data_IF_731771252042
#
_entry.id   IF_731771252042
#
_cell.length_a   1.000
_cell.length_b   1.000
_cell.length_c   1.000
_cell.angle_alpha   90.00
_cell.angle_beta   90.00
_cell.angle_gamma   90.00
#
_symmetry.space_group_name_H-M   'P 1'
#
loop_
_entity.id
_entity.type
_entity.pdbx_description
1 polymer ?
#
# COMPACT_ATOMS: atom_id res chain seq x y z
N UNK A 1 -28.30 6.21 -4.53
CA UNK A 1 -29.13 6.28 -3.35
C UNK A 1 -28.14 6.72 -2.51
N UNK A 2 -29.16 8.24 -1.79
CA UNK A 2 -28.49 8.43 -0.38
C UNK A 2 -27.57 7.62 0.18
N UNK A 3 -26.36 7.73 0.54
CA UNK A 3 -24.90 6.67 1.78
C UNK A 3 -25.85 6.81 2.64
N UNK A 4 -25.76 5.77 2.99
CA UNK A 4 -26.22 5.21 4.72
C UNK A 4 -24.81 6.19 5.42
N UNK A 5 -25.80 6.85 6.46
CA UNK A 5 -24.72 7.53 7.40
C UNK A 5 -23.41 6.46 7.82
N UNK A 6 -23.69 5.26 7.84
CA UNK A 6 -22.97 4.13 8.97
C UNK A 6 -21.52 3.87 7.73
N UNK A 7 -22.51 3.90 6.81
CA UNK A 7 -21.13 3.26 5.47
C UNK A 7 -19.81 4.67 4.97
N UNK A 8 -20.81 6.34 4.93
CA UNK A 8 -19.87 7.43 5.44
C UNK A 8 -18.57 7.37 6.53
N UNK A 9 -19.72 7.25 7.50
CA UNK A 9 -18.95 7.35 8.66
C UNK A 9 -17.39 6.34 8.76
N UNK A 10 -17.78 5.25 8.52
CA UNK A 10 -16.98 3.51 8.13
C UNK A 10 -15.56 3.96 6.88
N UNK A 11 -15.82 5.11 6.00
CA UNK A 11 -15.31 5.28 4.97
C UNK A 11 -14.21 6.47 5.40
N UNK A 12 -15.02 7.46 6.07
CA UNK A 12 -14.19 8.64 6.61
C UNK A 12 -13.34 8.13 7.27
N UNK A 13 -13.29 7.34 8.43
CA UNK A 13 -12.58 6.81 9.50
C UNK A 13 -11.48 5.93 9.02
N UNK A 14 -11.59 5.26 7.95
CA UNK A 14 -10.88 4.35 6.81
C UNK A 14 -9.81 5.30 6.22
N UNK A 15 -10.11 6.19 5.79
CA UNK A 15 -9.23 7.53 4.92
C UNK A 15 -9.02 8.18 6.05
N UNK A 16 -9.01 8.45 7.36
CA UNK A 16 -8.19 9.14 8.64
C UNK A 16 -7.26 8.03 9.14
N UNK A 17 -7.43 6.84 8.86
CA UNK A 17 -6.59 5.94 9.33
C UNK A 17 -5.65 5.67 8.16
N UNK A 18 -6.09 5.39 6.87
CA UNK A 18 -4.78 5.60 5.35
C UNK A 18 -4.17 6.64 5.51
N UNK A 19 -4.58 7.43 5.74
CA UNK A 19 -3.71 8.93 5.76
C UNK A 19 -2.72 9.44 7.15
N UNK A 20 -3.25 9.20 8.22
CA UNK A 20 -2.73 9.03 9.62
C UNK A 20 -1.49 8.27 9.63
N UNK A 21 -1.95 6.90 8.95
CA UNK A 21 -1.22 5.97 8.99
C UNK A 21 0.06 6.47 7.99
N UNK A 22 -0.17 6.44 6.97
CA UNK A 22 1.02 6.62 6.06
C UNK A 22 2.08 8.19 6.58
N UNK A 23 1.38 8.76 7.07
CA UNK A 23 2.12 10.38 7.90
C UNK A 23 2.71 9.78 9.20
N UNK A 24 2.42 8.92 9.78
CA UNK A 24 2.98 8.33 11.13
C UNK A 24 3.90 8.13 10.76
N UNK A 25 3.88 6.72 9.75
CA UNK A 25 5.15 6.25 9.11
C UNK A 25 6.25 7.29 7.99
N UNK A 26 6.28 8.27 7.78
CA UNK A 26 6.97 9.23 7.46
C UNK A 26 7.80 9.73 8.63
N UNK A 27 7.07 10.32 9.75
CA UNK A 27 7.58 11.21 10.83
C UNK A 27 8.29 10.45 11.83
N UNK A 28 7.44 9.27 12.32
CA UNK A 28 8.05 7.87 13.32
C UNK A 28 9.70 8.16 13.46
N UNK A 29 10.24 7.97 14.91
CA UNK A 29 11.72 7.89 14.60
C UNK A 29 11.56 6.81 14.90
N UNK A 30 10.91 5.53 15.67
CA UNK A 30 11.25 4.31 15.93
C UNK A 30 10.76 3.24 15.08
N UNK A 31 11.54 2.76 14.76
CA UNK A 31 11.12 1.75 14.08
C UNK A 31 10.24 0.73 13.82
N UNK A 32 9.90 0.30 15.27
CA UNK A 32 8.35 -0.19 16.19
C UNK A 32 7.68 0.39 15.61
N UNK A 33 7.70 1.87 16.23
CA UNK A 33 6.54 2.64 15.72
C UNK A 33 5.55 3.13 14.29
N UNK A 34 7.20 2.81 13.13
CA UNK A 34 7.03 3.19 12.13
C UNK A 34 6.80 1.71 11.56
N UNK A 35 6.62 0.37 11.71
CA UNK A 35 5.75 -0.69 11.81
C UNK A 35 4.43 -0.63 11.80
N UNK A 36 4.29 -0.03 13.28
CA UNK A 36 2.48 -0.08 13.92
C UNK A 36 2.12 0.87 12.81
N UNK A 37 2.45 2.15 12.48
CA UNK A 37 2.46 2.91 11.62
C UNK A 37 1.68 2.25 10.09
N UNK A 38 2.30 1.51 9.77
CA UNK A 38 2.19 0.88 8.32
C UNK A 38 1.02 -0.12 8.79
N UNK A 39 0.90 -0.96 9.80
CA UNK A 39 -0.50 -1.54 10.00
C UNK A 39 -1.52 -1.23 10.18
N UNK A 40 -1.51 0.07 10.60
CA UNK A 40 -2.93 1.16 10.63
C UNK A 40 -3.21 2.10 9.52
N UNK A 41 -2.01 2.16 8.56
CA UNK A 41 -1.89 2.34 7.33
C UNK A 41 -2.99 1.60 6.61
N UNK A 42 -2.58 0.09 6.52
CA UNK A 42 -3.06 -1.01 5.86
C UNK A 42 -4.61 -1.40 6.17
N UNK A 43 -4.88 -1.49 8.08
CA UNK A 43 -6.14 -1.30 7.99
C UNK A 43 -6.91 0.01 7.27
N UNK A 44 -6.61 1.13 7.45
CA UNK A 44 -7.28 2.09 6.91
C UNK A 44 -7.89 1.64 5.57
N UNK A 45 -6.59 1.19 4.18
CA UNK A 45 -6.90 0.90 3.27
C UNK A 45 -7.82 -0.37 2.83
N UNK A 46 -7.56 -1.34 3.76
CA UNK A 46 -8.63 -2.74 3.88
C UNK A 46 -10.02 -2.08 4.13
N UNK A 47 -10.54 -1.57 5.04
CA UNK A 47 -11.89 -0.69 5.04
C UNK A 47 -11.83 0.04 3.92
N UNK A 48 -11.48 1.46 2.92
CA UNK A 48 -11.59 1.68 1.92
C UNK A 48 -12.10 0.29 1.12
N UNK A 49 -11.31 -0.66 0.60
CA UNK A 49 -11.51 -1.10 -0.29
C UNK A 49 -12.80 -2.28 0.21
N UNK A 50 -13.11 -2.33 1.58
CA UNK A 50 -14.43 -2.96 1.65
C UNK A 50 -15.44 -2.34 1.41
N UNK A 51 -15.73 -0.82 1.82
CA UNK A 51 -16.82 0.35 1.31
C UNK A 51 -16.76 0.27 -0.11
N UNK A 52 -15.32 -0.56 -1.42
CA UNK A 52 -16.01 -0.59 -2.63
C UNK A 52 -16.29 -1.64 -3.06
N UNK A 53 -16.77 -2.73 -1.74
CA UNK A 53 -17.26 -3.80 -2.33
C UNK A 53 -15.74 -4.68 -2.95
N UNK A 54 -14.50 -4.05 -2.86
CA UNK A 54 -13.27 -4.74 -3.15
C UNK A 54 -12.71 -5.86 -1.66
N UNK A 55 -13.74 -6.42 -1.04
CA UNK A 55 -13.06 -7.52 0.07
C UNK A 55 -11.81 -8.16 0.02
N UNK A 56 -11.69 -8.98 -1.21
CA UNK A 56 -10.64 -10.15 -1.55
C UNK A 56 -9.57 -8.93 -1.43
N UNK A 57 -9.12 -7.81 -1.98
CA UNK A 57 -8.09 -7.08 -2.28
C UNK A 57 -7.99 -6.61 -0.84
N UNK A 58 -9.06 -5.79 0.00
CA UNK A 58 -9.29 -5.77 1.29
C UNK A 58 -8.57 -6.56 2.39
N UNK A 59 -8.73 -7.86 1.91
CA UNK A 59 -7.97 -9.14 2.86
C UNK A 59 -6.49 -9.65 1.96
N UNK A 60 -5.83 -9.29 1.11
CA UNK A 60 -4.25 -9.34 0.45
C UNK A 60 -4.04 -7.99 1.20
N UNK A 61 -4.83 -6.55 0.97
CA UNK A 61 -4.35 -5.65 1.66
C UNK A 61 -3.66 -5.80 3.11
N UNK A 62 -4.56 -6.51 3.90
CA UNK A 62 -4.31 -6.94 5.31
C UNK A 62 -2.99 -7.42 5.13
N UNK A 63 -3.02 -8.79 4.94
CA UNK A 63 -2.03 -9.60 5.00
C UNK A 63 -0.66 -9.20 4.26
N UNK A 64 -0.22 -8.10 3.52
CA UNK A 64 0.45 -7.51 2.58
C UNK A 64 1.27 -6.73 4.20
N UNK A 65 -0.03 -5.74 4.47
CA UNK A 65 0.45 -4.44 5.33
C UNK A 65 1.48 -5.05 6.59
N UNK A 66 0.62 -5.74 6.96
CA UNK A 66 0.51 -6.98 8.40
C UNK A 66 2.43 -7.15 7.83
N UNK A 67 2.43 -8.47 7.02
CA UNK A 67 3.99 -8.68 6.71
C UNK A 67 4.82 -7.36 6.56
N UNK A 68 4.29 -6.00 6.15
CA UNK A 68 5.14 -5.31 5.70
C UNK A 68 5.79 -4.47 7.30
N UNK A 69 4.68 -3.98 8.33
CA UNK A 69 4.99 -4.08 9.69
C UNK A 69 5.36 -4.67 10.42
N UNK A 70 5.21 -6.17 10.35
CA UNK A 70 6.43 -6.88 11.21
C UNK A 70 7.42 -6.85 10.49
N UNK A 71 7.82 -6.55 9.23
CA UNK A 71 9.25 -6.59 8.62
C UNK A 71 10.02 -5.08 9.04
N UNK A 72 9.14 -4.28 9.33
CA UNK A 72 9.79 -3.00 9.22
C UNK A 72 10.22 -2.69 10.99
N UNK A 73 9.36 -3.80 12.18
CA UNK A 73 9.53 -3.55 13.54
C UNK A 73 10.63 -4.77 13.61
N UNK A 74 11.01 -5.36 12.65
CA UNK A 74 12.07 -6.53 12.93
C UNK A 74 13.50 -6.28 13.22
N UNK A 75 14.32 -6.89 14.08
CA UNK A 75 15.53 -6.67 14.38
C UNK A 75 16.18 -6.18 12.98
N UNK A 76 16.33 -7.18 12.37
CA UNK A 76 16.88 -7.12 11.24
C UNK A 76 17.09 -6.02 9.94
N UNK A 77 16.16 -5.22 10.16
CA UNK A 77 15.34 -3.84 9.65
C UNK A 77 16.41 -2.71 9.62
N UNK A 78 17.73 -2.57 8.90
CA UNK A 78 18.74 -1.42 9.06
C UNK A 78 17.86 0.08 8.04
N UNK A 79 17.87 0.80 9.03
CA UNK A 79 16.93 2.10 8.37
C UNK A 79 19.14 2.76 7.79
N UNK A 80 18.70 2.88 5.95
CA UNK A 80 19.63 4.13 5.59
C UNK A 80 19.73 5.51 5.99
N UNK A 81 20.21 5.89 6.88
CA UNK A 81 20.41 6.96 7.16
C UNK A 81 20.41 8.04 6.15
N UNK A 82 19.34 9.30 6.09
CA UNK A 82 19.43 9.89 5.09
C UNK A 82 20.54 10.88 5.13
N UNK A 83 21.76 10.63 4.25
CA UNK A 83 22.71 11.76 4.22
C UNK A 83 22.38 13.07 3.81
N UNK A 84 20.93 13.52 3.12
CA UNK A 84 20.28 14.10 2.29
C UNK A 84 20.79 15.62 3.32
N UNK A 85 21.33 16.43 2.57
CA UNK A 85 21.72 18.26 3.46
C UNK A 85 20.11 18.92 3.40
N UNK A 86 19.97 19.41 4.21
CA UNK A 86 18.58 20.11 4.71
C UNK A 86 17.86 20.79 4.01
N UNK A 87 18.55 21.83 2.75
CA UNK A 87 17.93 22.60 1.50
C UNK A 87 17.34 21.40 0.63
N UNK A 88 17.91 20.07 0.04
CA UNK A 88 17.19 18.99 -0.51
C UNK A 88 16.57 18.17 0.21
N UNK A 89 16.35 18.25 1.47
CA UNK A 89 15.04 17.81 2.27
C UNK A 89 13.87 18.56 2.05
N UNK A 90 13.72 19.66 1.69
CA UNK A 90 13.19 21.25 1.76
C UNK A 90 12.53 20.81 0.13
N UNK A 91 13.43 20.84 -1.10
CA UNK A 91 12.89 20.23 -1.93
C UNK A 91 12.02 19.36 -2.18
N UNK A 92 12.44 18.20 -1.78
CA UNK A 92 11.81 16.81 -1.45
C UNK A 92 10.23 17.70 -1.01
N UNK A 93 10.11 18.14 0.07
CA UNK A 93 8.72 17.89 0.78
C UNK A 93 7.68 19.28 0.23
N UNK A 94 9.06 19.87 -0.79
CA UNK A 94 7.45 20.53 -2.14
C UNK A 94 7.68 20.31 -3.09
N UNK A 95 8.36 19.21 -3.40
CA UNK A 95 8.14 18.35 -5.03
C UNK A 95 6.74 17.39 -4.47
N UNK A 96 6.82 16.84 -2.98
CA UNK A 96 5.64 16.00 -2.69
C UNK A 96 4.36 16.91 -2.86
N UNK A 97 4.64 17.71 -1.87
CA UNK A 97 3.16 18.69 -1.86
C UNK A 97 2.56 19.69 -2.98
N UNK A 98 3.39 19.64 -4.23
CA UNK A 98 2.97 19.99 -5.51
C UNK A 98 2.61 19.03 -5.62
N UNK A 99 3.20 17.69 -6.07
CA UNK A 99 2.29 16.34 -6.59
C UNK A 99 1.15 16.26 -5.69
N UNK A 100 1.22 16.03 -4.59
CA UNK A 100 -0.33 16.22 -3.88
C UNK A 100 -1.31 17.04 -4.77
N UNK A 101 -0.84 18.24 -4.57
CA UNK A 101 -1.70 19.50 -5.14
C UNK A 101 -2.10 18.94 -6.76
N UNK A 102 -1.37 18.19 -7.18
CA UNK A 102 -1.70 18.22 -8.81
C UNK A 102 -2.97 16.96 -8.79
N UNK A 103 -2.49 16.27 -7.88
CA UNK A 103 -3.01 14.52 -7.60
C UNK A 103 -4.55 15.31 -7.58
N UNK A 104 -4.53 16.22 -6.33
CA UNK A 104 -5.94 16.68 -5.80
C UNK A 104 -6.65 17.38 -6.78
N UNK A 105 -6.34 18.11 -7.88
CA UNK A 105 -6.51 19.22 -9.12
C UNK A 105 -7.45 18.00 -9.60
N UNK A 106 -6.52 16.97 -10.15
CA UNK A 106 -7.30 15.57 -11.37
C UNK A 106 -8.43 15.16 -10.63
N UNK A 107 -7.95 14.77 -9.08
CA UNK A 107 -9.41 13.97 -8.43
C UNK A 107 -10.73 14.87 -8.50
N UNK A 108 -10.39 16.22 -8.22
CA UNK A 108 -11.67 17.03 -8.44
C UNK A 108 -11.79 17.61 -9.69
N UNK A 109 -11.33 17.71 -10.63
CA UNK A 109 -12.00 18.17 -11.98
C UNK A 109 -12.09 16.61 -12.90
N UNK A 110 -11.56 15.30 -12.67
CA UNK A 110 -11.20 14.44 -13.68
C UNK A 110 -12.63 14.06 -13.17
N UNK A 111 -13.41 14.04 -14.90
CA UNK A 111 -14.81 13.12 -14.98
C UNK A 111 -14.63 11.71 -15.14
N UNK A 112 -15.24 10.67 -13.74
CA UNK A 112 -14.74 9.65 -13.55
C UNK A 112 -15.75 8.71 -13.88
N UNK A 113 -15.35 7.59 -14.70
CA UNK A 113 -16.52 6.61 -15.23
C UNK A 113 -17.06 5.54 -14.19
N UNK A 114 -18.28 6.48 -13.74
CA UNK A 114 -19.02 5.01 -12.27
C UNK A 114 -19.59 4.42 -13.01
N UNK A 115 -18.74 3.16 -13.15
CA UNK A 115 -19.95 1.51 -13.09
C UNK A 115 -20.39 1.23 -11.81
N UNK A 116 -21.57 1.31 -11.84
CA UNK A 116 -22.24 -0.14 -10.74
C UNK A 116 -21.39 -1.96 -10.89
N UNK A 117 -20.57 -2.01 -9.60
CA UNK A 117 -20.96 -3.36 -9.87
C UNK A 117 -20.88 -4.40 -8.44
N UNK A 118 -21.33 -5.14 -9.34
CA UNK A 118 -22.06 -5.89 -8.36
C UNK A 118 -22.21 -7.55 -8.42
N UNK A 119 -20.45 -7.37 -8.09
CA UNK A 119 -19.76 -8.81 -7.61
C UNK A 119 -19.41 -9.46 -6.52
N UNK A 120 -20.55 -9.12 -5.81
CA UNK A 120 -20.40 -9.56 -4.19
C UNK A 120 -19.51 -9.33 -2.98
N UNK A 121 -19.27 -9.65 -2.45
CA UNK A 121 -18.72 -8.77 -0.81
C UNK A 121 -16.92 -9.04 -1.43
N UNK A 122 -16.77 -10.52 -1.61
CA UNK A 122 -15.23 -10.86 -1.78
C UNK A 122 -14.94 -10.95 -3.24
N UNK A 123 -15.50 -11.70 -4.32
CA UNK A 123 -14.97 -11.42 -5.88
C UNK A 123 -13.93 -12.13 -6.03
N UNK A 124 -13.30 -13.18 -4.86
CA UNK A 124 -12.42 -14.35 -5.89
C UNK A 124 -12.56 -15.15 -6.83
N UNK A 125 -13.73 -15.55 -7.14
CA UNK A 125 -13.56 -16.53 -8.06
C UNK A 125 -13.80 -15.30 -9.63
N UNK A 126 -14.63 -14.38 -9.80
CA UNK A 126 -14.83 -13.13 -10.52
C UNK A 126 -12.38 -12.93 -10.33
N UNK A 127 -12.21 -12.57 -9.90
CA UNK A 127 -10.80 -12.35 -9.79
C UNK A 127 -9.91 -13.50 -10.75
N UNK A 128 -10.13 -14.46 -10.08
CA UNK A 128 -9.29 -15.68 -10.77
C UNK A 128 -9.47 -15.73 -12.38
N UNK A 129 -11.18 -15.62 -12.33
CA UNK A 129 -11.27 -15.73 -14.17
C UNK A 129 -10.57 -14.50 -15.16
N UNK A 130 -10.48 -13.46 -14.16
CA UNK A 130 -9.80 -12.10 -14.67
C UNK A 130 -8.57 -12.28 -15.19
N UNK A 131 -8.04 -12.65 -13.94
CA UNK A 131 -6.32 -13.31 -13.72
C UNK A 131 -6.08 -13.97 -14.82
N UNK A 132 -6.41 -15.45 -15.13
CA UNK A 132 -6.15 -16.38 -15.33
C UNK A 132 -6.69 -16.48 -17.38
N UNK A 133 -7.79 -15.79 -17.60
CA UNK A 133 -8.35 -16.02 -18.84
C UNK A 133 -7.80 -14.45 -19.59
N UNK A 134 -7.86 -13.44 -18.69
CA UNK A 134 -7.42 -11.87 -19.64
C UNK A 134 -6.02 -11.63 -19.49
N UNK A 135 -5.61 -11.96 -17.76
CA UNK A 135 -4.40 -11.54 -17.51
C UNK A 135 -3.68 -12.23 -17.49
N UNK A 136 -3.40 -13.42 -18.07
CA UNK A 136 -2.68 -14.31 -17.96
C UNK A 136 -1.06 -14.39 -17.75
N UNK A 137 -0.38 -13.44 -19.02
CA UNK A 137 0.50 -12.93 -19.02
C UNK A 137 1.08 -12.09 -18.05
N UNK A 138 0.30 -11.25 -17.57
CA UNK A 138 0.56 -10.38 -16.48
C UNK A 138 0.34 -11.54 -15.10
N UNK A 139 -0.37 -12.35 -14.81
CA UNK A 139 0.24 -13.30 -13.81
C UNK A 139 1.62 -14.18 -13.79
N UNK A 140 1.92 -14.48 -15.59
CA UNK A 140 3.11 -15.22 -15.04
C UNK A 140 4.12 -14.22 -15.17
N UNK A 141 4.12 -13.09 -15.51
CA UNK A 141 5.13 -12.24 -15.17
C UNK A 141 5.46 -11.53 -14.20
N UNK A 142 4.47 -11.54 -13.23
CA UNK A 142 4.40 -11.21 -11.67
C UNK A 142 5.10 -12.30 -11.28
N UNK A 143 5.18 -13.69 -11.33
CA UNK A 143 5.37 -15.08 -10.96
C UNK A 143 7.31 -14.77 -11.35
N UNK A 144 7.39 -14.27 -12.36
CA UNK A 144 8.94 -15.03 -12.82
C UNK A 144 9.78 -13.31 -12.24
N UNK A 145 8.63 -12.68 -11.43
CA UNK A 145 9.49 -11.05 -10.96
C UNK A 145 9.77 -11.77 -9.72
N UNK A 146 8.48 -12.48 -8.81
CA UNK A 146 8.70 -12.64 -7.53
C UNK A 146 9.89 -13.75 -7.64
N UNK A 147 10.07 -14.73 -8.21
CA UNK A 147 10.83 -15.46 -9.11
C UNK A 147 12.75 -14.71 -8.53
N UNK A 148 12.62 -14.09 -9.81
CA UNK A 148 14.07 -13.37 -9.92
C UNK A 148 14.13 -12.46 -7.88
N UNK A 149 13.37 -11.98 -7.36
CA UNK A 149 13.33 -11.18 -6.16
C UNK A 149 14.07 -12.04 -5.29
N UNK A 150 13.64 -13.32 -5.06
CA UNK A 150 13.60 -14.14 -4.00
C UNK A 150 15.34 -14.67 -4.34
N UNK A 151 15.62 -14.88 -5.29
CA UNK A 151 16.89 -15.82 -5.96
C UNK A 151 17.96 -14.45 -5.89
N UNK A 152 18.00 -13.17 -6.48
CA UNK A 152 18.01 -12.22 -5.83
C UNK A 152 18.77 -12.12 -4.22
N UNK A 153 17.87 -11.86 -3.57
CA UNK A 153 17.80 -11.76 -2.41
C UNK A 153 18.51 -13.22 -1.93
N UNK A 154 18.45 -14.24 -2.15
CA UNK A 154 19.27 -15.03 -1.45
C UNK A 154 20.63 -15.34 -2.16
N UNK A 155 20.98 -14.44 -3.19
CA UNK A 155 22.31 -14.59 -3.87
C UNK A 155 22.99 -13.77 -2.82
N UNK A 156 22.29 -11.88 -2.32
CA UNK A 156 22.84 -11.48 -1.95
C UNK A 156 23.07 -11.39 -0.38
N UNK A 157 22.26 -12.24 0.15
CA UNK A 157 22.66 -13.02 1.28
C UNK A 157 23.92 -13.97 1.60
N UNK A 158 24.14 -14.77 0.45
CA UNK A 158 25.21 -15.64 0.79
C UNK A 158 26.19 -14.39 0.13
N UNK A 159 26.06 -13.34 -0.65
CA UNK A 159 27.54 -12.78 -0.96
C UNK A 159 27.93 -11.99 0.77
N UNK A 160 27.05 -11.43 1.42
CA UNK A 160 27.64 -11.03 2.75
C UNK A 160 27.83 -12.14 3.70
N UNK A 161 27.72 -13.08 3.67
CA UNK A 161 28.09 -14.61 4.62
C UNK A 161 29.15 -14.60 4.48
N UNK A 162 29.89 -14.55 3.08
CA UNK A 162 31.46 -14.83 2.18
C UNK A 162 32.11 -13.93 2.61
N UNK A 163 31.72 -12.60 3.04
CA UNK A 163 32.45 -11.30 3.03
C UNK A 163 32.55 -10.99 4.42
N UNK A 164 31.83 -12.22 5.48
CA UNK A 164 32.41 -11.50 7.03
C UNK A 164 33.29 -13.21 7.31
#
# INVERSE_FOLDING_TARGET
>A
MPMDPLHAIGFYVSAALSVGGGLAVAFLPTRTARGLAIGVAGLGIAGIYASLSAGFAGIVALLCYAGCALLLAGAGYRAVESTVAGAWRQVGAVAAAGLFAILAYAAFRGDFVHAPFYGGAIGSASLGRLLFAHDAMATEAVAALILVALVGAAAAWRAQERGR
#
